data_IF_335778737533
#
_entry.id   IF_335778737533
#
_cell.length_a   1.000
_cell.length_b   1.000
_cell.length_c   1.000
_cell.angle_alpha   90.00
_cell.angle_beta   90.00
_cell.angle_gamma   90.00
#
_symmetry.space_group_name_H-M   'P 1'
#
loop_
_entity.id
_entity.type
_entity.pdbx_description
1 polymer ?
#
# COMPACT_ATOMS: atom_id res chain seq x y z
N UNK A 1 -24.95 12.80 11.76
CA UNK A 1 -25.59 11.69 11.07
C UNK A 1 -26.10 12.35 9.84
N UNK A 2 -25.57 11.29 8.38
CA UNK A 2 -26.30 12.05 7.18
C UNK A 2 -28.14 11.95 7.20
N UNK A 3 -28.71 13.25 6.57
CA UNK A 3 -30.24 13.12 6.85
C UNK A 3 -30.70 11.56 5.95
N UNK A 4 -31.32 10.60 6.44
CA UNK A 4 -32.36 9.68 5.54
C UNK A 4 -31.84 8.70 6.23
N UNK A 5 -30.45 8.09 6.62
CA UNK A 5 -30.33 7.15 7.34
C UNK A 5 -30.93 6.63 8.58
N UNK A 6 -31.41 5.29 8.91
CA UNK A 6 -31.09 4.61 10.25
C UNK A 6 -30.53 5.32 11.26
N UNK A 7 -29.45 5.16 11.36
CA UNK A 7 -28.29 5.85 11.78
C UNK A 7 -28.63 7.56 12.33
N UNK A 8 -29.83 8.33 11.58
CA UNK A 8 -30.01 9.72 11.67
C UNK A 8 -31.16 9.57 12.97
N UNK A 9 -31.75 8.52 13.30
CA UNK A 9 -32.84 8.14 14.09
C UNK A 9 -32.82 7.76 15.07
N UNK A 10 -31.37 6.76 15.16
CA UNK A 10 -30.58 6.07 16.51
C UNK A 10 -30.04 7.09 17.54
N UNK A 11 -30.23 6.99 19.05
CA UNK A 11 -29.51 8.09 20.39
C UNK A 11 -27.94 8.07 19.88
N UNK A 12 -27.62 9.22 19.67
CA UNK A 12 -26.31 9.65 19.39
C UNK A 12 -25.56 9.71 20.13
N UNK A 13 -24.16 8.96 20.44
CA UNK A 13 -22.84 9.20 21.20
C UNK A 13 -23.15 10.94 21.58
N UNK A 14 -22.43 11.13 22.62
CA UNK A 14 -22.13 12.54 22.77
C UNK A 14 -20.98 13.18 21.92
N UNK A 15 -20.67 14.22 21.37
CA UNK A 15 -19.82 14.55 20.45
C UNK A 15 -18.37 14.70 20.78
N UNK A 16 -18.19 14.91 22.72
CA UNK A 16 -16.38 14.98 23.47
C UNK A 16 -16.37 13.16 23.32
N UNK A 17 -17.46 12.16 23.63
CA UNK A 17 -16.70 10.72 23.85
C UNK A 17 -16.23 10.59 22.35
N UNK A 18 -17.15 10.93 21.00
CA UNK A 18 -16.79 10.59 19.59
C UNK A 18 -15.35 11.03 19.74
N UNK A 19 -15.24 12.41 19.83
CA UNK A 19 -14.07 13.11 19.49
C UNK A 19 -12.70 12.46 20.20
N UNK A 20 -12.89 11.90 21.65
CA UNK A 20 -11.71 11.14 22.47
C UNK A 20 -11.68 9.87 21.64
N UNK A 21 -12.61 9.23 22.05
CA UNK A 21 -12.49 7.66 21.17
C UNK A 21 -11.53 7.46 19.51
N UNK A 22 -12.31 8.20 18.78
CA UNK A 22 -11.21 9.19 17.38
C UNK A 22 -9.82 8.97 17.39
N UNK A 23 -9.14 10.40 18.53
CA UNK A 23 -8.20 10.27 19.02
C UNK A 23 -7.15 9.46 19.24
N UNK A 24 -7.70 8.36 20.30
CA UNK A 24 -7.09 6.91 20.89
C UNK A 24 -7.18 5.85 19.77
N UNK A 25 -8.62 5.80 18.57
CA UNK A 25 -8.05 4.95 17.94
C UNK A 25 -7.07 5.40 16.62
N UNK A 26 -7.31 6.84 16.30
CA UNK A 26 -6.48 7.01 15.34
C UNK A 26 -4.94 6.74 16.06
N UNK A 27 -4.41 7.23 17.18
CA UNK A 27 -3.39 6.93 17.67
C UNK A 27 -2.62 5.37 17.96
N UNK A 28 -3.98 4.81 18.25
CA UNK A 28 -3.63 3.37 18.65
C UNK A 28 -3.00 2.64 16.99
N UNK A 29 -3.99 3.09 15.79
CA UNK A 29 -3.44 2.70 14.40
C UNK A 29 -2.36 3.03 13.85
N UNK A 30 -2.26 4.89 14.28
CA UNK A 30 -0.83 5.04 13.79
C UNK A 30 0.52 4.08 14.58
N UNK A 31 0.01 3.58 15.60
CA UNK A 31 1.34 2.91 16.33
C UNK A 31 1.73 1.08 15.85
N UNK A 32 0.64 0.97 15.31
CA UNK A 32 0.49 -0.59 14.93
C UNK A 32 0.58 -0.60 13.50
N UNK A 33 0.52 0.24 12.48
CA UNK A 33 1.02 1.10 11.42
C UNK A 33 2.86 0.85 11.34
N UNK A 34 3.30 1.69 12.30
CA UNK A 34 4.72 1.58 12.53
C UNK A 34 5.21 0.81 12.80
N UNK A 35 4.69 0.13 13.64
CA UNK A 35 5.27 -1.40 14.35
C UNK A 35 5.24 -2.26 12.97
N UNK A 36 4.27 -2.46 12.54
CA UNK A 36 3.91 -3.28 10.86
C UNK A 36 5.00 -2.91 9.79
N UNK A 37 4.96 -1.54 9.52
CA UNK A 37 5.79 -0.43 8.63
C UNK A 37 8.14 -1.31 8.70
N UNK A 38 8.28 -0.90 10.09
CA UNK A 38 9.47 -0.66 10.80
C UNK A 38 10.23 -2.07 9.89
N UNK A 39 9.75 -3.26 10.50
CA UNK A 39 10.63 -4.43 9.86
C UNK A 39 10.89 -4.52 7.97
N UNK A 40 9.87 -3.64 7.43
CA UNK A 40 10.42 -3.99 5.94
C UNK A 40 11.41 -2.59 5.43
N UNK A 41 11.98 -1.96 6.36
CA UNK A 41 12.90 -0.83 6.23
C UNK A 41 14.53 -1.91 6.17
N UNK A 42 15.09 -1.77 5.09
CA UNK A 42 16.03 -2.67 4.80
C UNK A 42 15.93 -4.03 4.28
N UNK A 43 14.64 -4.93 4.01
CA UNK A 43 13.96 -6.02 3.66
C UNK A 43 13.83 -6.01 2.07
N UNK A 44 14.31 -7.21 1.12
CA UNK A 44 13.22 -6.98 0.28
C UNK A 44 12.03 -6.92 0.23
N UNK A 45 11.55 -6.89 -0.81
CA UNK A 45 9.88 -6.93 -0.97
C UNK A 45 9.64 -6.96 -2.67
N UNK A 46 8.37 -7.26 -3.00
CA UNK A 46 7.67 -7.57 -3.97
C UNK A 46 6.55 -6.57 -4.20
N UNK A 47 6.91 -5.78 -5.57
CA UNK A 47 6.29 -4.54 -5.80
C UNK A 47 5.73 -4.69 -7.08
N UNK A 48 4.48 -4.52 -7.32
CA UNK A 48 3.73 -4.45 -9.10
C UNK A 48 3.61 -3.39 -9.34
N UNK A 49 4.48 -2.93 -10.59
CA UNK A 49 5.06 -1.48 -10.98
C UNK A 49 3.29 -0.92 -11.87
N UNK A 50 2.87 0.08 -11.36
CA UNK A 50 1.29 0.42 -11.88
C UNK A 50 1.73 1.29 -12.60
N UNK A 51 2.89 2.13 -12.18
CA UNK A 51 3.42 3.56 -14.05
C UNK A 51 4.61 3.85 -13.43
N UNK A 52 4.88 4.96 -14.28
CA UNK A 52 6.37 5.50 -14.31
C UNK A 52 6.17 7.00 -14.31
N UNK A 53 6.45 7.57 -12.99
CA UNK A 53 6.49 9.38 -13.13
C UNK A 53 7.44 9.55 -11.83
N UNK A 54 8.12 10.63 -12.48
CA UNK A 54 9.84 11.70 -12.39
C UNK A 54 10.25 10.56 -11.95
N UNK A 55 10.48 9.51 -13.12
CA UNK A 55 11.67 8.61 -13.13
C UNK A 55 11.88 7.89 -12.17
N UNK A 56 11.14 7.34 -11.66
CA UNK A 56 10.94 6.50 -10.14
C UNK A 56 9.56 5.43 -10.94
N UNK A 57 9.73 3.95 -10.76
CA UNK A 57 8.26 3.50 -10.64
C UNK A 57 7.82 3.72 -9.44
N UNK A 58 6.59 3.52 -9.54
CA UNK A 58 5.40 3.50 -8.84
C UNK A 58 4.25 1.89 -8.67
N UNK A 59 4.14 1.64 -7.34
CA UNK A 59 3.36 0.74 -7.53
C UNK A 59 3.04 0.30 -5.97
N UNK A 60 2.59 -1.21 -5.66
CA UNK A 60 1.74 -1.79 -4.49
C UNK A 60 2.72 -2.97 -4.31
N UNK A 61 3.02 -3.71 -2.66
CA UNK A 61 3.45 -4.33 -2.58
C UNK A 61 1.85 -5.23 -2.45
N UNK A 62 1.79 -6.82 -2.93
CA UNK A 62 1.03 -7.75 -2.16
C UNK A 62 0.29 -7.27 -0.88
N UNK A 63 0.96 -6.68 0.03
CA UNK A 63 0.00 -6.39 0.85
C UNK A 63 -0.36 -4.69 1.37
N UNK A 64 -0.76 -4.23 0.31
CA UNK A 64 -0.89 -2.41 -0.49
C UNK A 64 -0.19 -1.67 0.04
N UNK A 65 1.40 -1.74 0.33
CA UNK A 65 2.34 -0.70 0.50
C UNK A 65 2.21 -0.02 -0.76
N UNK A 66 2.33 1.28 -0.42
CA UNK A 66 2.53 2.04 -1.80
C UNK A 66 4.33 1.78 -1.64
N UNK A 67 4.52 1.76 -2.91
CA UNK A 67 6.35 1.59 -3.35
C UNK A 67 6.21 2.60 -4.21
N UNK A 68 7.45 3.65 -4.24
CA UNK A 68 8.17 4.94 -5.02
C UNK A 68 9.94 4.06 -5.20
N UNK A 69 9.83 3.46 -6.40
CA UNK A 69 10.87 3.06 -6.63
C UNK A 69 12.31 3.18 -7.62
N UNK A 70 13.58 3.82 -7.38
CA UNK A 70 14.25 4.32 -8.25
C UNK A 70 14.95 3.00 -9.19
N UNK A 71 15.09 3.09 -10.53
CA UNK A 71 15.58 1.88 -11.28
C UNK A 71 15.05 1.71 -11.99
N UNK A 72 15.31 0.75 -13.59
CA UNK A 72 14.65 0.12 -14.39
C UNK A 72 13.38 -0.50 -14.37
N UNK A 73 12.36 -0.41 -14.77
CA UNK A 73 10.68 -1.04 -14.65
C UNK A 73 10.51 -0.90 -15.67
N UNK A 74 9.45 -1.32 -15.78
CA UNK A 74 7.92 -1.04 -16.37
C UNK A 74 6.65 -1.25 -16.31
N UNK A 75 5.48 -0.59 -16.28
CA UNK A 75 3.96 -0.62 -15.67
C UNK A 75 3.89 -2.51 -16.32
N UNK A 76 3.14 -3.00 -15.33
CA UNK A 76 3.06 -4.16 -15.00
C UNK A 76 4.04 -5.30 -14.58
N UNK A 77 5.02 -4.83 -14.70
CA UNK A 77 6.17 -5.97 -14.29
C UNK A 77 6.04 -6.04 -12.49
N UNK A 78 6.14 -7.21 -12.13
CA UNK A 78 6.95 -7.55 -10.70
C UNK A 78 8.09 -7.36 -10.25
N UNK A 79 8.24 -6.48 -9.79
CA UNK A 79 9.66 -6.57 -9.17
C UNK A 79 10.25 -6.58 -7.76
N UNK A 80 11.45 -7.81 -7.67
CA UNK A 80 11.91 -7.20 -5.89
C UNK A 80 13.11 -6.22 -5.80
N UNK A 81 12.68 -5.32 -4.89
CA UNK A 81 12.96 -4.54 -4.45
C UNK A 81 13.59 -4.59 -3.09
N UNK A 82 14.67 -3.30 -2.78
CA UNK A 82 15.47 -3.27 -1.42
C UNK A 82 14.56 -2.05 -1.19
N UNK A 83 13.79 -2.29 0.04
CA UNK A 83 13.47 -0.90 0.90
C UNK A 83 14.86 -0.29 1.30
N UNK A 84 15.06 1.14 0.98
CA UNK A 84 15.84 1.93 1.66
C UNK A 84 15.40 3.10 2.85
N UNK A 85 14.18 2.90 2.40
CA UNK A 85 13.49 4.77 3.40
C UNK A 85 11.78 3.83 3.39
N UNK A 86 11.49 5.14 4.69
CA UNK A 86 9.75 4.95 4.37
C UNK A 86 9.69 6.51 4.64
N UNK A 87 8.69 6.81 4.06
CA UNK A 87 7.97 7.70 4.39
C UNK A 87 6.55 7.99 4.57
N UNK A 88 5.59 7.83 6.00
CA UNK A 88 4.75 7.45 6.47
C UNK A 88 4.10 5.96 6.35
N UNK A 89 3.60 5.95 5.40
CA UNK A 89 3.20 4.33 4.39
C UNK A 89 3.74 4.26 3.73
N UNK A 90 4.52 4.97 2.71
CA UNK A 90 5.26 4.74 1.42
C UNK A 90 6.80 4.12 1.33
N UNK A 91 6.84 3.05 1.12
CA UNK A 91 8.10 2.24 0.75
C UNK A 91 8.97 3.38 -0.36
N UNK A 92 10.01 3.53 0.61
CA UNK A 92 11.30 4.28 -0.36
C UNK A 92 12.12 2.66 -0.72
N UNK A 93 12.49 2.85 -2.19
CA UNK A 93 13.68 2.25 -2.38
C UNK A 93 14.29 2.15 -3.76
N UNK A 94 14.99 1.34 -4.12
CA UNK A 94 15.38 0.17 -5.56
C UNK A 94 14.94 -0.74 -5.66
N UNK A 95 14.75 -0.64 -7.09
CA UNK A 95 14.42 -1.72 -7.89
C UNK A 95 15.72 -2.87 -8.03
N UNK A 96 15.90 -3.72 -7.37
CA UNK A 96 16.87 -4.75 -7.56
C UNK A 96 16.83 -6.27 -9.17
N UNK A 97 15.97 -6.28 -9.20
CA UNK A 97 15.72 -7.38 -10.19
C UNK A 97 13.66 -7.10 -10.77
N UNK A 98 13.67 -7.43 -11.97
CA UNK A 98 12.36 -7.87 -12.47
C UNK A 98 12.11 -8.82 -12.45
N UNK A 99 10.87 -9.70 -11.81
CA UNK A 99 10.34 -11.06 -11.78
C UNK A 99 10.08 -11.69 -13.38
N UNK A 100 11.06 -12.29 -13.91
CA UNK A 100 10.31 -12.97 -14.97
C UNK A 100 8.80 -13.76 -14.69
N UNK A 101 7.58 -12.90 -15.27
CA UNK A 101 6.49 -14.33 -15.85
C UNK A 101 6.96 -15.58 -16.44
N UNK A 102 6.87 -16.55 -16.29
CA UNK A 102 6.97 -17.70 -17.05
C UNK A 102 5.91 -17.61 -18.03
N UNK A 103 6.09 -17.16 -19.22
CA UNK A 103 5.18 -17.52 -20.29
C UNK A 103 5.08 -18.53 -20.57
N UNK A 104 3.87 -19.03 -19.81
CA UNK A 104 2.80 -20.50 -20.56
C UNK A 104 1.97 -19.47 -21.78
N UNK A 105 2.47 -20.35 -22.90
CA UNK A 105 2.26 -19.66 -24.08
C UNK A 105 0.15 -19.59 -23.53
N UNK A 106 -0.69 -19.46 -23.67
CA UNK A 106 -1.87 -19.55 -23.18
C UNK A 106 -2.49 -19.82 -24.71
N UNK A 107 -2.31 -21.04 -24.77
CA UNK A 107 -3.30 -21.36 -26.17
C UNK A 107 -4.50 -21.49 -25.41
N UNK A 108 -5.47 -20.94 -25.83
CA UNK A 108 -6.61 -20.87 -25.56
C UNK A 108 -7.46 -21.30 -27.00
N UNK A 109 -7.90 -23.01 -27.03
CA UNK A 109 -8.60 -23.41 -28.03
C UNK A 109 -9.82 -22.82 -27.97
N UNK A 110 -10.30 -21.95 -29.28
CA UNK A 110 -11.13 -21.48 -30.37
C UNK A 110 -11.91 -22.85 -29.99
N UNK A 111 -12.81 -23.33 -29.34
CA UNK A 111 -14.10 -23.48 -30.12
C UNK A 111 -15.16 -23.24 -30.30
#
# INVERSE_FOLDING_TARGET
PRPKTRAASMPQVPPEVRKRRTKEIIALAQRLAEERIRPKLGSQVEVLVERIQGGLALGHTPDYYEARLSGSARPGDTVLARVEGVEGYTLLGRVERVQQEASLPLELPIR
#
